data_IF_773462219826
#
_entry.id   IF_773462219826
#
_cell.length_a   1.000
_cell.length_b   1.000
_cell.length_c   1.000
_cell.angle_alpha   90.00
_cell.angle_beta   90.00
_cell.angle_gamma   90.00
#
_symmetry.space_group_name_H-M   'P 1'
#
loop_
_entity.id
_entity.type
_entity.pdbx_description
1 polymer ?
#
# COMPACT_ATOMS: atom_id res chain seq x y z
N UNK A 1 -21.35 -1.32 -50.20
CA UNK A 1 -21.71 0.44 -49.37
C UNK A 1 -22.09 0.00 -48.06
N UNK A 2 -21.05 0.17 -47.01
CA UNK A 2 -20.44 0.89 -46.92
C UNK A 2 -19.16 0.71 -45.83
N UNK A 3 -17.78 1.01 -45.76
CA UNK A 3 -16.74 0.87 -45.40
C UNK A 3 -16.45 1.76 -43.99
N UNK A 4 -16.29 1.98 -42.52
CA UNK A 4 -16.14 3.05 -41.74
C UNK A 4 -14.45 2.52 -41.62
N UNK A 5 -13.33 3.05 -42.34
CA UNK A 5 -12.23 2.76 -41.98
C UNK A 5 -11.73 3.62 -40.35
N UNK A 6 -10.90 2.96 -39.34
CA UNK A 6 -10.55 3.72 -38.04
C UNK A 6 -9.06 4.01 -39.08
N UNK A 7 -8.44 5.55 -38.25
CA UNK A 7 -7.58 6.65 -38.68
C UNK A 7 -7.07 6.45 -37.36
N UNK A 8 -5.56 6.25 -37.02
CA UNK A 8 -4.69 6.25 -35.71
C UNK A 8 -4.66 7.82 -35.46
N UNK A 9 -4.69 7.99 -34.48
CA UNK A 9 -4.19 9.42 -34.09
C UNK A 9 -2.57 9.20 -34.21
N UNK A 10 -1.66 9.47 -34.73
CA UNK A 10 -0.07 9.75 -34.53
C UNK A 10 0.11 11.14 -33.31
N UNK A 11 0.81 10.71 -32.12
CA UNK A 11 1.43 11.39 -31.01
C UNK A 11 2.89 10.94 -31.57
N UNK A 12 3.34 12.44 -32.45
CA UNK A 12 5.25 12.83 -32.36
C UNK A 12 5.47 13.62 -31.42
N UNK A 13 6.57 12.49 -30.74
CA UNK A 13 7.72 13.11 -29.18
C UNK A 13 8.86 13.08 -30.09
N UNK A 14 9.66 14.14 -30.63
CA UNK A 14 10.95 14.40 -30.60
C UNK A 14 12.16 14.97 -29.48
N UNK A 15 12.83 13.41 -29.61
CA UNK A 15 13.77 13.29 -28.42
C UNK A 15 15.07 14.07 -29.08
N UNK A 16 15.30 15.13 -27.85
CA UNK A 16 16.32 15.48 -28.39
C UNK A 16 17.18 15.26 -26.52
N UNK A 17 18.85 14.63 -27.16
CA UNK A 17 19.34 14.12 -26.12
C UNK A 17 20.75 15.39 -25.49
N UNK A 18 21.25 15.35 -24.49
CA UNK A 18 21.99 16.48 -24.31
C UNK A 18 23.06 15.54 -23.37
N UNK A 19 24.22 15.36 -23.91
CA UNK A 19 25.32 14.88 -23.49
C UNK A 19 25.87 16.07 -22.15
N UNK A 20 26.45 15.38 -21.19
CA UNK A 20 27.53 16.38 -20.52
C UNK A 20 28.21 15.63 -20.09
N UNK A 21 29.86 15.50 -20.61
CA UNK A 21 31.01 15.09 -20.37
C UNK A 21 31.19 15.70 -19.09
N UNK A 22 32.15 15.04 -18.09
CA UNK A 22 32.50 14.76 -16.99
C UNK A 22 33.52 15.36 -16.47
N UNK A 23 34.33 16.71 -15.97
CA UNK A 23 35.04 16.69 -15.43
C UNK A 23 35.18 16.75 -13.36
N UNK A 24 36.29 16.28 -13.24
CA UNK A 24 37.08 16.08 -11.65
C UNK A 24 37.69 17.32 -11.96
N UNK A 25 37.49 17.57 -10.35
CA UNK A 25 38.87 18.47 -9.91
C UNK A 25 38.92 18.71 -8.46
N UNK A 26 39.61 18.80 -8.01
CA UNK A 26 40.79 18.54 -6.44
C UNK A 26 40.51 20.05 -5.53
N UNK A 27 39.95 19.34 -4.35
CA UNK A 27 40.60 20.14 -3.39
C UNK A 27 42.59 20.48 -3.34
N UNK A 28 42.46 21.33 -2.89
CA UNK A 28 43.55 21.54 -1.81
C UNK A 28 43.84 22.96 -1.02
N UNK A 29 43.47 22.71 0.36
CA UNK A 29 44.02 23.96 1.35
C UNK A 29 45.22 24.61 1.36
N UNK A 30 45.46 25.72 1.74
CA UNK A 30 46.71 26.43 2.90
C UNK A 30 46.04 27.55 3.29
N UNK A 31 46.37 27.54 4.67
CA UNK A 31 46.69 28.26 5.26
C UNK A 31 47.56 29.84 5.52
N UNK A 32 47.82 30.91 5.60
CA UNK A 32 47.69 31.23 6.91
C UNK A 32 48.20 32.89 6.82
N UNK A 33 47.21 33.55 7.68
CA UNK A 33 48.34 34.42 8.62
C UNK A 33 49.67 35.92 8.39
N UNK A 34 48.98 37.18 8.60
CA UNK A 34 49.52 38.05 9.52
C UNK A 34 49.34 39.53 9.20
N UNK A 35 49.19 39.89 10.44
CA UNK A 35 49.55 41.38 10.93
C UNK A 35 49.33 42.76 9.94
N UNK A 36 48.81 43.68 10.37
CA UNK A 36 49.74 45.03 11.14
C UNK A 36 48.93 46.61 11.18
N UNK A 37 47.88 46.60 12.05
CA UNK A 37 48.32 47.31 13.20
C UNK A 37 48.20 48.77 13.15
N UNK A 38 47.62 49.45 14.07
CA UNK A 38 47.76 51.36 14.04
C UNK A 38 47.85 51.81 12.84
N UNK A 39 47.76 53.41 13.13
CA UNK A 39 47.55 54.60 14.36
C UNK A 39 46.30 55.18 13.70
N UNK A 40 45.71 56.21 14.99
CA UNK A 40 44.85 57.48 14.97
C UNK A 40 45.72 58.57 15.37
N UNK A 41 44.98 59.70 14.85
CA UNK A 41 45.25 60.95 14.91
C UNK A 41 44.79 62.18 14.34
N UNK A 42 43.78 63.01 14.40
CA UNK A 42 43.61 64.48 14.89
C UNK A 42 44.44 65.31 13.30
N UNK A 43 44.07 66.09 12.75
CA UNK A 43 42.58 67.42 13.19
C UNK A 43 42.25 68.80 11.99
N UNK A 44 41.59 68.96 11.49
CA UNK A 44 41.00 70.13 11.65
C UNK A 44 41.80 70.98 10.11
N UNK A 45 41.16 71.43 8.80
CA UNK A 45 40.40 72.74 9.47
C UNK A 45 40.15 73.17 7.87
N UNK A 46 38.89 73.84 7.72
CA UNK A 46 38.16 75.27 6.54
C UNK A 46 38.53 74.64 5.45
N UNK A 47 36.98 75.48 4.61
CA UNK A 47 35.83 75.46 3.75
C UNK A 47 36.57 76.05 2.19
N UNK A 48 36.04 75.08 1.28
CA UNK A 48 35.41 75.95 -0.21
C UNK A 48 34.68 75.20 -0.92
N UNK A 49 33.85 75.86 -0.84
CA UNK A 49 33.00 75.10 -1.73
C UNK A 49 33.52 75.36 -3.55
N UNK A 50 33.22 74.09 -3.94
CA UNK A 50 33.35 74.02 -5.65
C UNK A 50 32.61 73.04 -6.01
N UNK A 51 31.19 73.44 -6.82
CA UNK A 51 30.74 72.07 -7.31
C UNK A 51 31.36 71.53 -8.14
N UNK A 52 31.46 69.93 -8.04
CA UNK A 52 31.87 69.34 -8.95
C UNK A 52 30.84 68.36 -8.87
N UNK A 53 30.60 68.42 -10.92
CA UNK A 53 29.40 67.34 -11.30
C UNK A 53 30.08 65.63 -11.45
N UNK A 54 29.52 64.91 -11.16
CA UNK A 54 29.60 63.69 -11.18
C UNK A 54 29.94 63.36 -12.70
N UNK A 55 31.50 63.08 -12.51
CA UNK A 55 31.48 62.80 -14.43
C UNK A 55 31.79 60.92 -13.92
N UNK A 56 30.29 61.22 -14.59
CA UNK A 56 29.53 59.34 -15.09
C UNK A 56 31.27 58.82 -16.25
N UNK A 57 31.68 58.18 -15.53
CA UNK A 57 32.65 57.36 -16.30
C UNK A 57 31.83 56.08 -16.48
N UNK A 58 31.76 56.09 -18.45
CA UNK A 58 31.02 54.68 -18.88
C UNK A 58 31.53 53.30 -18.55
N UNK A 59 30.74 52.98 -17.67
CA UNK A 59 31.02 51.60 -17.52
C UNK A 59 30.62 50.69 -19.14
N UNK A 60 31.89 50.13 -19.27
CA UNK A 60 31.87 49.25 -20.59
C UNK A 60 30.83 48.29 -20.09
N UNK A 61 29.84 48.08 -21.50
CA UNK A 61 28.88 47.31 -22.10
C UNK A 61 29.22 45.26 -21.62
N UNK A 62 30.69 45.55 -21.05
CA UNK A 62 31.29 43.92 -20.93
C UNK A 62 31.08 43.53 -18.98
N UNK A 63 31.25 45.25 -18.47
CA UNK A 63 31.17 44.94 -16.62
C UNK A 63 29.65 44.97 -16.46
N UNK A 64 28.58 45.69 -17.22
CA UNK A 64 27.11 45.61 -16.99
C UNK A 64 26.99 43.85 -17.31
N UNK A 65 26.91 42.92 -18.39
CA UNK A 65 26.45 42.20 -18.27
C UNK A 65 27.37 41.39 -17.18
N UNK A 66 28.70 41.26 -16.98
CA UNK A 66 29.19 40.58 -15.61
C UNK A 66 28.72 40.63 -14.18
N UNK A 67 27.89 41.95 -14.12
CA UNK A 67 26.82 42.18 -13.12
C UNK A 67 26.21 41.52 -13.33
N UNK A 68 25.01 41.74 -14.07
CA UNK A 68 23.70 40.53 -14.27
C UNK A 68 24.21 39.20 -14.03
N UNK A 69 24.91 38.56 -14.79
CA UNK A 69 25.43 37.33 -14.45
C UNK A 69 25.10 37.22 -13.29
N UNK A 70 26.36 37.75 -12.27
CA UNK A 70 26.41 37.24 -11.34
C UNK A 70 25.31 37.66 -10.15
N UNK A 71 24.36 38.79 -10.82
CA UNK A 71 23.33 38.71 -9.92
C UNK A 71 21.86 37.68 -10.28
N UNK A 72 21.84 37.16 -11.63
CA UNK A 72 21.17 36.21 -11.85
C UNK A 72 21.64 34.67 -11.39
N UNK A 73 22.83 34.63 -11.11
CA UNK A 73 23.49 32.82 -10.34
C UNK A 73 23.38 33.23 -8.93
N UNK A 74 23.39 34.73 -8.23
CA UNK A 74 22.89 34.27 -6.62
C UNK A 74 21.65 34.70 -6.77
N UNK A 75 20.65 35.02 -7.95
CA UNK A 75 18.75 34.92 -7.63
C UNK A 75 18.65 33.35 -7.44
N UNK A 76 19.28 32.77 -8.54
CA UNK A 76 18.89 31.30 -8.33
C UNK A 76 19.54 30.52 -7.38
N UNK A 77 20.76 30.40 -7.05
CA UNK A 77 21.37 30.06 -6.00
C UNK A 77 20.37 30.39 -4.67
N UNK A 78 20.32 31.43 -4.34
CA UNK A 78 18.88 32.32 -3.52
C UNK A 78 17.54 30.89 -3.77
N UNK A 79 17.35 30.96 -5.15
CA UNK A 79 15.85 30.34 -4.75
C UNK A 79 16.09 28.96 -4.64
N UNK A 80 16.69 28.54 -5.20
CA UNK A 80 17.12 26.95 -5.26
C UNK A 80 17.50 26.72 -3.65
N UNK A 81 17.93 27.51 -2.92
CA UNK A 81 18.03 27.28 -1.33
C UNK A 81 16.59 28.16 -0.39
N UNK A 82 15.79 28.58 -1.15
CA UNK A 82 14.26 28.89 -0.48
C UNK A 82 13.57 27.35 -0.76
N UNK A 83 13.70 27.05 -2.40
CA UNK A 83 12.49 26.26 -2.40
C UNK A 83 13.30 24.96 -1.92
N UNK A 84 14.34 24.91 -1.30
CA UNK A 84 14.47 23.50 -1.18
C UNK A 84 14.80 23.78 0.86
N UNK A 85 13.96 24.75 1.00
CA UNK A 85 13.40 24.98 2.73
C UNK A 85 12.14 24.89 2.37
N UNK A 86 11.14 24.88 1.93
CA UNK A 86 9.88 24.60 1.58
C UNK A 86 9.57 23.27 2.31
N UNK A 87 8.68 23.23 3.48
CA UNK A 87 8.04 22.03 3.87
C UNK A 87 7.33 21.34 2.54
N UNK A 88 7.91 19.79 2.75
CA UNK A 88 7.35 18.97 1.81
C UNK A 88 5.88 19.09 1.88
N UNK A 89 5.30 18.51 0.74
CA UNK A 89 3.82 18.47 0.49
C UNK A 89 3.55 17.55 1.79
N UNK A 90 2.32 18.06 2.75
CA UNK A 90 1.72 17.60 3.96
C UNK A 90 0.93 16.68 3.40
N UNK A 91 0.06 16.45 2.11
CA UNK A 91 -0.35 15.47 1.66
C UNK A 91 0.28 14.69 1.05
N UNK A 92 -0.44 13.15 1.02
CA UNK A 92 0.02 12.31 0.42
C UNK A 92 -0.15 12.38 -1.05
N UNK A 93 1.02 11.89 -2.47
CA UNK A 93 1.09 12.77 -3.79
C UNK A 93 1.72 11.41 -4.55
N UNK A 94 1.18 11.09 -6.31
CA UNK A 94 1.80 10.43 -6.42
C UNK A 94 3.86 10.07 -7.26
N UNK A 95 3.59 11.72 -6.77
CA UNK A 95 4.84 12.29 -7.60
C UNK A 95 6.02 12.29 -6.19
N UNK A 96 6.05 12.66 -5.55
CA UNK A 96 7.14 13.29 -3.85
C UNK A 96 6.85 11.87 -2.94
N UNK A 97 7.81 11.91 -1.84
CA UNK A 97 8.01 11.66 -1.21
C UNK A 97 6.73 12.15 0.19
N UNK A 98 6.32 11.95 0.75
CA UNK A 98 5.76 12.67 2.13
C UNK A 98 6.04 12.02 3.43
N UNK A 99 6.38 13.00 4.26
CA UNK A 99 6.66 12.34 5.71
C UNK A 99 5.20 11.65 6.40
N UNK A 100 5.43 10.90 7.04
CA UNK A 100 4.64 10.06 8.19
C UNK A 100 5.40 10.19 9.50
N UNK A 101 4.94 10.46 10.71
CA UNK A 101 5.19 9.68 11.88
C UNK A 101 4.56 8.27 12.22
N UNK A 102 5.71 7.58 12.85
CA UNK A 102 5.19 6.05 13.35
C UNK A 102 4.23 6.32 14.78
N UNK A 103 2.93 6.05 15.38
CA UNK A 103 2.42 6.67 16.21
C UNK A 103 2.67 4.89 17.15
N UNK A 104 1.99 4.26 16.21
CA UNK A 104 1.85 2.90 17.34
C UNK A 104 2.73 1.64 16.66
N UNK A 105 3.03 0.55 16.92
CA UNK A 105 3.14 -0.95 16.39
C UNK A 105 2.55 -1.71 17.26
N UNK A 106 1.56 -2.62 17.11
CA UNK A 106 0.93 -3.39 17.60
C UNK A 106 1.16 -4.40 17.48
N UNK A 107 1.77 -5.73 18.09
CA UNK A 107 1.89 -6.90 17.29
C UNK A 107 0.24 -7.56 17.36
N UNK A 108 0.12 -8.41 16.33
CA UNK A 108 -0.86 -9.21 16.01
C UNK A 108 -0.19 -10.47 15.87
N UNK A 109 0.82 -10.90 15.65
CA UNK A 109 1.46 -12.36 15.52
C UNK A 109 2.81 -12.46 16.11
N UNK A 110 3.30 -13.42 16.03
CA UNK A 110 5.30 -13.07 16.07
C UNK A 110 5.91 -12.53 15.02
N UNK A 111 5.15 -12.62 13.62
CA UNK A 111 5.66 -12.15 12.45
C UNK A 111 4.76 -11.30 11.79
N UNK A 112 3.47 -10.79 12.44
CA UNK A 112 3.18 -9.83 11.67
C UNK A 112 2.45 -8.62 12.85
N UNK A 113 2.46 -7.28 12.60
CA UNK A 113 2.03 -6.40 13.25
C UNK A 113 1.26 -5.46 12.56
N UNK A 114 -0.10 -4.43 13.37
CA UNK A 114 -0.16 -3.58 12.80
C UNK A 114 0.35 -1.83 13.22
N UNK A 115 0.81 -1.34 12.33
CA UNK A 115 1.27 0.28 12.13
C UNK A 115 0.42 1.21 12.03
N UNK A 116 0.27 2.16 12.82
CA UNK A 116 -0.81 2.80 12.80
C UNK A 116 0.36 4.51 12.63
N UNK A 117 -0.24 5.30 11.72
CA UNK A 117 1.24 6.31 10.98
C UNK A 117 0.02 7.56 11.17
N UNK A 118 0.69 8.70 10.96
CA UNK A 118 -0.21 9.74 10.63
C UNK A 118 0.91 10.99 9.72
N UNK A 119 0.14 11.82 9.06
CA UNK A 119 1.06 12.41 8.34
C UNK A 119 1.87 13.36 9.11
N UNK A 120 3.23 13.87 8.65
CA UNK A 120 4.16 14.88 9.93
C UNK A 120 3.66 16.41 9.99
N UNK A 121 3.26 16.48 8.98
CA UNK A 121 2.28 17.86 9.41
C UNK A 121 0.89 18.05 9.03
N UNK A 122 0.25 18.94 9.66
CA UNK A 122 -1.40 18.76 9.57
C UNK A 122 -1.77 19.38 8.03
N UNK A 123 -2.55 18.64 7.51
CA UNK A 123 -3.15 18.90 6.20
C UNK A 123 -4.59 19.04 6.27
N UNK A 124 -5.36 19.18 5.92
CA UNK A 124 -7.12 19.23 6.20
C UNK A 124 -7.78 18.19 4.87
N UNK A 125 -6.39 18.31 3.85
CA UNK A 125 -6.86 17.58 2.43
C UNK A 125 -6.70 16.01 2.61
N UNK A 126 -5.53 15.74 3.58
CA UNK A 126 -5.48 14.39 3.65
C UNK A 126 -6.55 12.91 3.43
N UNK A 127 -7.37 13.41 4.51
CA UNK A 127 -8.09 11.90 4.28
C UNK A 127 -9.44 12.01 3.00
N UNK A 128 -9.89 13.03 2.82
CA UNK A 128 -10.39 13.34 1.06
C UNK A 128 -9.56 12.44 -0.01
N UNK A 129 -8.32 12.43 0.65
CA UNK A 129 -7.16 11.87 -0.24
C UNK A 129 -7.49 9.96 -0.21
N UNK A 130 -7.43 10.05 0.88
CA UNK A 130 -8.00 8.52 1.23
C UNK A 130 -9.10 7.59 1.02
N UNK A 131 -9.95 8.52 1.34
CA UNK A 131 -11.48 7.98 1.28
C UNK A 131 -11.64 8.12 -0.43
N UNK A 132 -11.43 8.96 -1.41
CA UNK A 132 -11.25 8.71 -2.29
C UNK A 132 -10.96 7.36 -3.25
N UNK A 133 -9.56 7.35 -2.72
CA UNK A 133 -9.03 5.96 -3.04
C UNK A 133 -9.63 4.66 -2.69
N UNK A 134 -9.98 4.50 -1.53
CA UNK A 134 -10.57 3.72 -0.63
C UNK A 134 -12.01 3.39 -1.56
N UNK A 135 -12.69 4.24 -2.12
CA UNK A 135 -13.97 4.46 -3.16
C UNK A 135 -13.16 3.98 -4.09
N UNK A 136 -12.37 4.24 -4.78
CA UNK A 136 -12.07 3.91 -6.34
C UNK A 136 -11.46 2.34 -6.18
N UNK A 137 -11.15 1.74 -5.21
CA UNK A 137 -10.94 0.51 -5.32
C UNK A 137 -9.91 0.27 -4.78
N UNK A 138 -9.16 -1.07 -5.05
CA UNK A 138 -7.59 -1.43 -4.09
C UNK A 138 -6.49 -0.60 -4.28
N UNK A 139 -5.41 0.15 -3.39
CA UNK A 139 -4.68 0.85 -3.37
C UNK A 139 -3.88 0.52 -2.69
N UNK A 140 -2.68 1.33 -2.68
CA UNK A 140 -1.43 1.04 -1.93
C UNK A 140 -0.56 2.36 -1.87
N UNK A 141 0.63 2.39 -1.00
CA UNK A 141 1.39 3.16 -0.63
C UNK A 141 2.81 3.09 -0.64
N UNK A 142 3.95 3.39 -1.52
CA UNK A 142 5.09 2.90 -1.62
C UNK A 142 6.04 3.60 -0.39
N UNK A 143 6.33 2.65 0.71
CA UNK A 143 7.04 2.62 2.18
C UNK A 143 8.64 3.07 1.41
N UNK A 144 9.34 4.09 1.56
CA UNK A 144 10.52 4.10 1.33
C UNK A 144 11.98 3.92 2.40
N UNK A 145 12.66 2.59 2.26
CA UNK A 145 13.74 2.58 2.89
C UNK A 145 14.91 3.54 2.71
N UNK A 146 15.40 4.69 3.32
CA UNK A 146 15.89 5.68 3.14
C UNK A 146 17.57 5.06 3.16
N UNK A 147 17.78 4.62 3.46
CA UNK A 147 19.37 3.70 3.69
C UNK A 147 19.80 3.07 2.20
N UNK A 148 19.15 2.03 1.93
CA UNK A 148 18.64 1.68 0.72
C UNK A 148 18.38 2.07 -0.82
N UNK A 149 17.47 3.32 -0.65
CA UNK A 149 16.70 3.84 -1.86
C UNK A 149 15.60 2.90 -2.25
N UNK A 150 15.32 1.91 -1.56
CA UNK A 150 14.52 0.98 -1.89
C UNK A 150 12.79 1.57 -1.29
N UNK A 151 11.91 1.33 -2.48
CA UNK A 151 10.40 1.44 -2.17
C UNK A 151 9.73 -0.18 -2.14
N UNK A 152 8.89 0.00 -1.34
CA UNK A 152 7.91 -1.46 -1.32
C UNK A 152 6.64 -1.18 -1.05
N UNK A 153 5.26 -0.68 -1.38
CA UNK A 153 3.27 -0.96 -1.26
C UNK A 153 3.10 -2.01 -0.54
N UNK A 154 2.55 -1.03 0.12
CA UNK A 154 1.60 -1.87 1.49
C UNK A 154 0.45 -0.79 1.15
N UNK A 155 -0.81 -1.61 1.63
CA UNK A 155 -1.95 -1.36 1.40
C UNK A 155 -2.60 -1.06 2.74
N UNK A 156 -2.98 0.27 2.77
CA UNK A 156 -3.61 0.99 4.12
C UNK A 156 -4.83 0.04 4.59
N UNK A 157 -4.82 -0.12 5.55
CA UNK A 157 -6.49 -0.61 6.10
C UNK A 157 -7.81 0.28 6.01
N UNK A 158 -8.82 0.05 5.41
CA UNK A 158 -9.70 1.31 5.53
C UNK A 158 -9.90 0.86 7.38
N UNK A 159 -11.00 2.52 7.19
CA UNK A 159 -11.61 2.61 8.17
C UNK A 159 -12.68 2.10 8.67
N UNK A 160 -12.67 1.06 9.61
CA UNK A 160 -14.39 0.40 9.84
C UNK A 160 -14.87 1.36 11.31
N UNK A 161 -16.15 0.87 11.34
CA UNK A 161 -17.11 0.88 12.79
C UNK A 161 -15.85 0.14 14.04
N UNK A 162 -14.93 -1.01 13.62
CA UNK A 162 -14.62 -1.49 14.64
C UNK A 162 -13.02 -0.46 15.34
N UNK A 163 -12.69 0.39 14.48
CA UNK A 163 -11.87 1.84 14.42
C UNK A 163 -11.97 2.89 13.99
N UNK A 164 -13.13 3.23 13.87
CA UNK A 164 -13.84 4.99 14.18
C UNK A 164 -12.66 5.07 14.96
N UNK A 165 -11.55 6.23 15.09
CA UNK A 165 -10.94 6.72 15.44
C UNK A 165 -12.00 8.03 16.24
N UNK A 166 -11.50 8.90 17.17
CA UNK A 166 -12.48 9.88 16.85
C UNK A 166 -12.21 10.98 15.63
N UNK A 167 -13.60 11.76 15.59
CA UNK A 167 -13.52 12.57 14.80
C UNK A 167 -12.33 12.95 13.83
N UNK A 168 -11.95 13.28 15.14
CA UNK A 168 -10.34 14.48 15.43
C UNK A 168 -9.30 14.05 14.65
N UNK A 169 -8.93 12.33 15.33
CA UNK A 169 -8.12 11.32 14.74
C UNK A 169 -8.16 11.04 13.53
N UNK A 170 -9.75 10.65 12.85
CA UNK A 170 -9.99 10.66 11.17
C UNK A 170 -9.60 11.97 10.54
N UNK A 171 -9.80 13.02 11.33
CA UNK A 171 -9.43 14.15 10.46
C UNK A 171 -7.52 14.44 10.52
N UNK A 172 -7.12 14.03 11.34
CA UNK A 172 -5.44 13.96 11.39
C UNK A 172 -4.84 13.44 10.55
N UNK A 173 -5.89 12.06 10.14
CA UNK A 173 -5.79 11.94 8.54
C UNK A 173 -4.57 10.16 9.04
N UNK A 174 -5.14 9.70 10.07
CA UNK A 174 -4.43 8.20 10.28
C UNK A 174 -4.16 7.00 9.31
N UNK A 175 -3.46 6.53 9.41
CA UNK A 175 -3.23 4.93 8.31
C UNK A 175 -2.59 4.32 8.82
N UNK A 176 -3.60 2.98 8.65
CA UNK A 176 -2.82 1.93 9.26
C UNK A 176 -2.63 0.40 8.46
N UNK A 177 -2.00 -0.05 8.98
CA UNK A 177 -0.89 -1.15 7.69
C UNK A 177 -1.15 -2.61 8.63
N UNK A 178 -1.47 -3.05 8.46
CA UNK A 178 -1.15 -4.72 8.89
C UNK A 178 0.21 -5.59 7.43
N UNK A 179 1.00 -4.87 8.81
CA UNK A 179 2.56 -5.53 7.73
C UNK A 179 3.40 -6.64 8.50
N UNK A 180 3.67 -7.77 7.74
CA UNK A 180 4.51 -8.91 8.15
C UNK A 180 6.02 -8.21 7.90
N UNK A 181 6.63 -9.36 9.18
CA UNK A 181 8.52 -8.87 9.33
C UNK A 181 8.45 -9.96 8.29
N UNK A 182 8.89 -10.00 7.20
CA UNK A 182 9.57 -11.18 6.34
C UNK A 182 11.03 -11.12 6.85
N UNK A 183 11.58 -12.39 7.03
CA UNK A 183 13.19 -12.39 7.60
C UNK A 183 14.08 -12.06 5.90
N UNK A 184 13.74 -11.83 4.97
CA UNK A 184 14.36 -11.75 4.00
C UNK A 184 13.72 -10.35 3.55
N UNK A 185 13.09 -9.82 3.80
CA UNK A 185 12.16 -8.45 2.90
C UNK A 185 13.13 -7.25 4.02
N UNK A 186 13.79 -6.63 3.23
CA UNK A 186 14.58 -5.28 3.79
C UNK A 186 13.77 -4.21 4.29
N UNK A 187 12.70 -4.08 3.66
CA UNK A 187 11.94 -2.87 4.03
C UNK A 187 10.93 -3.59 5.30
N UNK A 188 10.41 -4.49 5.18
CA UNK A 188 9.57 -5.11 5.94
C UNK A 188 10.37 -5.07 7.54
N UNK A 189 11.73 -5.36 7.44
CA UNK A 189 12.63 -5.62 8.40
C UNK A 189 12.63 -3.97 8.86
N UNK A 190 13.11 -3.39 8.13
CA UNK A 190 13.46 -2.03 8.63
C UNK A 190 12.26 -1.04 9.14
N UNK A 191 11.04 -1.43 8.83
CA UNK A 191 9.52 -0.76 9.61
C UNK A 191 9.81 -1.53 10.76
N UNK A 192 10.16 -2.80 11.30
CA UNK A 192 10.09 -3.18 12.32
C UNK A 192 11.56 -3.54 13.46
N UNK A 193 12.25 -2.47 12.68
CA UNK A 193 13.26 -1.63 13.56
C UNK A 193 12.51 -0.32 14.14
N UNK A 194 12.07 0.17 13.68
CA UNK A 194 11.59 1.60 13.68
C UNK A 194 10.63 2.05 15.47
N UNK A 195 11.33 2.59 15.74
CA UNK A 195 9.99 2.99 17.15
C UNK A 195 8.85 4.13 16.78
N UNK A 196 8.22 4.33 18.04
CA UNK A 196 6.84 5.49 17.70
C UNK A 196 7.95 6.68 17.84
N UNK A 197 7.11 7.59 17.05
CA UNK A 197 7.75 8.61 16.59
C UNK A 197 9.00 8.76 15.31
N UNK A 198 9.36 8.07 14.79
CA UNK A 198 10.09 7.85 13.65
C UNK A 198 9.33 8.15 12.27
N UNK A 199 10.55 9.11 11.97
CA UNK A 199 9.53 9.58 10.25
C UNK A 199 10.20 8.42 9.25
N UNK A 200 8.66 8.11 8.38
CA UNK A 200 8.84 6.97 7.13
C UNK A 200 8.30 8.17 6.01
N UNK A 201 8.74 7.92 4.92
CA UNK A 201 8.84 8.63 4.02
C UNK A 201 7.80 7.56 2.95
N UNK A 202 6.40 8.13 2.71
CA UNK A 202 5.37 7.62 1.71
C UNK A 202 4.81 8.68 0.30
N UNK A 203 5.10 7.12 -0.48
CA UNK A 203 4.48 8.17 -1.78
C UNK A 203 3.12 7.08 -2.08
N UNK A 204 2.36 8.14 -2.28
CA UNK A 204 0.68 7.20 -3.21
C UNK A 204 -0.31 8.12 -3.03
N UNK A 205 -1.46 8.04 -3.26
CA UNK A 205 -2.51 6.90 -3.13
C UNK A 205 -1.84 6.04 -4.80
N UNK A 206 -0.93 4.80 -4.82
CA UNK A 206 -1.53 4.09 -6.00
C UNK A 206 -2.62 3.20 -6.37
N UNK A 207 -3.59 3.35 -7.37
CA UNK A 207 -4.55 2.42 -7.26
C UNK A 207 -3.88 1.34 -8.15
N UNK A 208 -4.08 0.06 -7.54
CA UNK A 208 -3.98 -1.70 -8.03
C UNK A 208 -4.34 -2.08 -8.63
N UNK A 209 -6.05 -1.70 -8.16
CA UNK A 209 -7.36 -2.18 -8.82
C UNK A 209 -8.21 -0.89 -8.56
N UNK A 210 -8.91 -0.78 -9.78
CA UNK A 210 -10.47 -0.40 -9.54
C UNK A 210 -11.38 -1.14 -9.15
N UNK A 211 -12.55 -1.23 -8.72
CA UNK A 211 -13.77 -2.18 -8.43
C UNK A 211 -15.12 -1.58 -9.69
N UNK A 212 -14.99 -1.71 -10.96
CA UNK A 212 -15.75 -1.17 -11.53
C UNK A 212 -17.19 -0.80 -10.93
N UNK A 213 -18.04 0.21 -10.82
CA UNK A 213 -19.17 0.43 -10.47
C UNK A 213 -20.61 -0.59 -10.70
N UNK A 214 -20.22 -1.71 -11.80
CA UNK A 214 -21.48 -2.13 -12.41
C UNK A 214 -20.90 -3.94 -11.62
N UNK A 215 -19.85 -3.73 -10.63
CA UNK A 215 -19.66 -5.02 -9.90
C UNK A 215 -20.55 -5.23 -8.86
N UNK A 216 -21.02 -6.61 -9.00
CA UNK A 216 -22.01 -6.87 -7.54
C UNK A 216 -21.60 -8.07 -6.57
N UNK A 217 -20.63 -9.07 -7.13
CA UNK A 217 -19.74 -10.01 -6.70
C UNK A 217 -18.66 -9.72 -6.83
N UNK A 218 -17.83 -10.28 -5.49
CA UNK A 218 -16.25 -10.66 -5.32
C UNK A 218 -16.11 -11.43 -4.93
N UNK A 219 -15.50 -12.43 -5.04
CA UNK A 219 -14.40 -13.40 -4.41
C UNK A 219 -12.93 -13.42 -4.56
N UNK A 220 -12.85 -12.94 -3.02
CA UNK A 220 -11.21 -12.44 -3.00
C UNK A 220 -10.62 -13.61 -1.72
N UNK A 221 -9.49 -13.76 -2.55
CA UNK A 221 -8.37 -15.16 -2.12
C UNK A 221 -7.68 -14.30 -1.41
N UNK A 222 -7.36 -14.00 -0.41
CA UNK A 222 -6.14 -13.62 0.52
C UNK A 222 -5.18 -14.76 1.11
N UNK A 223 -3.97 -13.96 1.03
CA UNK A 223 -2.92 -14.76 1.40
C UNK A 223 -2.10 -14.05 2.60
N UNK A 224 -2.34 -14.77 3.71
CA UNK A 224 -1.35 -13.63 4.96
C UNK A 224 -2.06 -12.12 5.02
N UNK A 225 -1.12 -10.96 5.07
CA UNK A 225 -1.09 -10.08 4.68
C UNK A 225 -2.03 -9.47 3.69
N UNK A 226 -2.31 -10.15 2.49
CA UNK A 226 -3.62 -9.63 1.57
C UNK A 226 -4.63 -9.53 2.02
N UNK A 227 -5.22 -10.10 3.11
CA UNK A 227 -6.16 -9.09 3.83
C UNK A 227 -6.73 -8.30 3.47
N UNK A 228 -5.50 -7.24 4.16
CA UNK A 228 -6.01 -5.75 3.83
C UNK A 228 -6.17 -5.27 2.48
N UNK A 229 -5.67 -5.88 1.19
CA UNK A 229 -6.63 -5.61 0.23
C UNK A 229 -7.78 -6.19 0.52
N UNK A 230 -8.00 -7.38 0.54
CA UNK A 230 -9.47 -7.72 0.70
C UNK A 230 -10.44 -6.80 1.48
N UNK A 231 -10.19 -5.81 2.72
CA UNK A 231 -10.97 -5.03 3.55
C UNK A 231 -11.21 -3.99 2.48
N UNK A 232 -10.26 -3.75 2.01
CA UNK A 232 -10.40 -2.37 1.04
C UNK A 232 -11.30 -2.47 -0.63
N UNK A 233 -11.32 -3.41 -0.42
CA UNK A 233 -12.15 -4.52 -1.22
C UNK A 233 -13.60 -4.52 -1.20
N UNK A 234 -13.66 -4.74 0.00
CA UNK A 234 -15.23 -4.99 0.90
C UNK A 234 -15.65 -3.64 0.85
N UNK A 235 -14.62 -2.40 1.50
CA UNK A 235 -15.30 -1.27 1.83
C UNK A 235 -15.93 -0.26 0.69
N UNK A 236 -14.84 -0.59 -0.71
CA UNK A 236 -15.36 -0.11 -2.10
C UNK A 236 -16.89 -0.35 -2.44
N UNK A 237 -16.62 -1.60 -2.63
CA UNK A 237 -17.77 -2.60 -2.75
C UNK A 237 -18.75 -2.46 -2.22
N UNK A 238 -19.14 -2.47 -0.48
CA UNK A 238 -20.02 -2.66 -0.19
C UNK A 238 -20.76 -1.03 0.91
N UNK A 239 -19.84 -0.30 0.37
CA UNK A 239 -20.19 1.19 0.70
C UNK A 239 -21.55 1.85 -0.71
N UNK A 240 -21.66 0.88 -1.79
CA UNK A 240 -22.78 1.31 -2.55
C UNK A 240 -24.04 0.78 -2.24
N UNK A 241 -23.88 -0.52 -1.31
CA UNK A 241 -25.91 -0.74 -0.40
C UNK A 241 -26.86 0.10 -0.63
N UNK A 242 -27.81 -0.30 -1.61
CA UNK A 242 -28.73 0.36 -0.91
C UNK A 242 -29.59 -0.39 -0.75
N UNK A 243 -31.41 -0.03 -1.11
CA UNK A 243 -32.28 -0.99 -0.62
C UNK A 243 -32.20 -2.19 -1.95
N UNK A 244 -32.12 -1.56 -3.52
CA UNK A 244 -32.06 -2.52 -4.83
C UNK A 244 -30.74 -2.44 -5.07
N UNK A 245 -29.90 -2.32 -5.08
CA UNK A 245 -28.48 -3.06 -4.78
C UNK A 245 -27.43 -3.44 -3.78
N UNK A 246 -27.90 -4.81 -3.51
CA UNK A 246 -27.03 -5.38 -2.44
C UNK A 246 -25.81 -6.10 -2.65
N UNK A 247 -24.60 -5.54 -3.22
CA UNK A 247 -23.70 -5.93 -3.38
C UNK A 247 -22.94 -6.96 -2.97
N UNK A 248 -22.28 -8.25 -3.04
CA UNK A 248 -21.51 -9.10 -2.11
C UNK A 248 -20.07 -9.68 -1.99
N UNK A 249 -19.18 -9.66 -1.05
CA UNK A 249 -17.86 -10.02 -1.09
C UNK A 249 -17.97 -11.15 -0.31
N UNK A 250 -17.51 -12.46 -1.03
CA UNK A 250 -16.67 -13.47 -0.15
C UNK A 250 -14.83 -14.06 0.14
N UNK A 251 -14.69 -13.61 0.81
CA UNK A 251 -13.54 -13.84 1.44
C UNK A 251 -12.91 -15.09 1.91
N UNK A 252 -11.92 -15.37 1.05
CA UNK A 252 -11.24 -16.51 1.72
C UNK A 252 -9.65 -16.19 2.35
N UNK A 253 -9.33 -16.50 3.38
CA UNK A 253 -8.18 -16.05 4.28
C UNK A 253 -7.48 -17.18 4.59
N UNK A 254 -6.45 -17.32 3.63
CA UNK A 254 -5.22 -18.58 4.08
C UNK A 254 -4.16 -17.65 5.22
N UNK A 255 -3.59 -18.07 6.29
CA UNK A 255 -2.65 -17.83 7.20
C UNK A 255 -2.08 -18.95 7.49
N UNK A 256 -0.71 -18.87 7.80
CA UNK A 256 0.37 -19.99 8.29
C UNK A 256 -0.24 -19.63 9.99
N UNK A 257 -0.29 -18.97 10.57
CA UNK A 257 -0.51 -18.97 12.02
C UNK A 257 -1.78 -18.70 12.48
N UNK A 258 -2.50 -19.33 13.72
CA UNK A 258 -3.78 -19.55 14.07
C UNK A 258 -3.68 -17.52 15.15
N UNK A 259 -2.22 -17.04 15.52
CA UNK A 259 -2.37 -16.15 16.04
C UNK A 259 -2.65 -14.77 14.64
N UNK A 260 -2.75 -15.03 13.72
CA UNK A 260 -3.00 -13.89 12.95
C UNK A 260 -4.41 -13.59 12.85
N UNK A 261 -5.23 -14.42 13.03
CA UNK A 261 -6.98 -14.70 13.07
C UNK A 261 -7.20 -15.11 14.15
N UNK A 262 -6.82 -15.27 15.25
CA UNK A 262 -7.22 -15.67 16.99
C UNK A 262 -9.18 -15.25 16.48
N UNK A 263 -9.62 -15.90 17.09
CA UNK A 263 -11.30 -15.70 17.44
C UNK A 263 -12.02 -16.07 15.79
N UNK A 264 -11.25 -15.93 14.67
CA UNK A 264 -12.32 -16.60 13.30
C UNK A 264 -13.07 -17.36 13.17
N UNK A 265 -13.79 -17.57 12.94
CA UNK A 265 -14.63 -18.90 12.45
C UNK A 265 -15.08 -18.51 11.31
N UNK A 266 -14.91 -19.82 10.55
CA UNK A 266 -15.36 -19.59 9.12
C UNK A 266 -17.47 -19.90 9.00
N UNK A 267 -17.85 -18.77 7.80
CA UNK A 267 -18.89 -18.42 7.63
C UNK A 267 -19.68 -19.41 6.90
N UNK A 268 -18.86 -20.54 6.23
CA UNK A 268 -19.40 -21.95 5.11
C UNK A 268 -18.67 -22.84 6.26
N UNK A 269 -20.70 -23.79 6.26
CA UNK A 269 -19.89 -24.96 6.96
C UNK A 269 -19.24 -25.91 5.70
N UNK A 270 -18.08 -26.69 6.23
CA UNK A 270 -17.58 -27.25 5.54
C UNK A 270 -18.11 -28.36 5.93
N UNK A 271 -18.33 -29.60 4.38
CA UNK A 271 -18.74 -30.70 4.30
C UNK A 271 -17.51 -31.43 5.68
N UNK A 272 -17.96 -32.45 6.25
CA UNK A 272 -17.31 -33.14 6.93
C UNK A 272 -16.24 -33.52 6.14
N UNK A 273 -14.43 -33.47 6.79
CA UNK A 273 -13.27 -33.91 5.96
C UNK A 273 -13.75 -35.74 6.12
N UNK A 274 -13.86 -35.83 4.54
CA UNK A 274 -14.13 -37.23 4.85
C UNK A 274 -12.47 -38.17 5.24
N UNK A 275 -12.71 -38.67 5.92
CA UNK A 275 -11.36 -39.04 7.20
C UNK A 275 -10.13 -39.91 6.21
N UNK A 276 -9.02 -39.60 6.23
CA UNK A 276 -7.91 -40.14 5.22
C UNK A 276 -8.20 -41.36 5.57
N UNK A 277 -9.02 -42.27 4.50
CA UNK A 277 -8.81 -43.54 4.87
C UNK A 277 -7.04 -44.31 4.89
N UNK A 278 -7.69 -44.92 6.43
CA UNK A 278 -6.91 -45.34 7.35
C UNK A 278 -6.05 -46.57 6.24
N UNK A 279 -4.62 -46.51 6.16
CA UNK A 279 -3.95 -47.65 5.72
C UNK A 279 -4.73 -48.94 5.71
N UNK A 280 -4.67 -49.72 4.53
CA UNK A 280 -5.08 -50.73 4.10
C UNK A 280 -3.76 -51.49 4.01
N UNK A 281 -2.84 -51.66 5.14
CA UNK A 281 -1.99 -52.41 5.26
C UNK A 281 -1.92 -52.30 6.92
N UNK A 282 -2.72 -52.99 7.53
CA UNK A 282 -2.92 -54.03 9.16
C UNK A 282 -3.49 -54.89 9.28
N UNK A 283 -4.05 -55.81 7.76
CA UNK A 283 -4.26 -57.08 8.07
C UNK A 283 -2.84 -58.50 8.47
N UNK A 284 -2.58 -57.83 9.84
CA UNK A 284 -2.17 -59.14 10.82
C UNK A 284 -2.30 -58.87 12.05
N UNK A 285 -1.99 -59.76 13.05
CA UNK A 285 -1.77 -59.30 14.27
C UNK A 285 -2.83 -58.62 15.18
N UNK A 286 -3.79 -59.40 15.87
CA UNK A 286 -4.50 -59.02 16.82
C UNK A 286 -4.10 -58.96 18.28
N UNK A 287 -4.33 -58.24 19.01
CA UNK A 287 -5.21 -58.77 20.45
C UNK A 287 -5.19 -57.27 21.25
N UNK A 288 -6.55 -57.88 22.12
CA UNK A 288 -6.58 -57.35 23.41
C UNK A 288 -6.85 -55.23 23.67
N UNK A 289 -7.66 -54.58 23.42
CA UNK A 289 -8.21 -54.31 25.07
C UNK A 289 -7.46 -53.21 25.99
N UNK A 290 -7.50 -52.12 26.20
CA UNK A 290 -8.07 -51.65 27.15
C UNK A 290 -7.61 -49.83 26.91
N UNK A 291 -8.52 -48.55 27.76
CA UNK A 291 -8.38 -47.56 27.63
C UNK A 291 -9.54 -46.65 26.55
N UNK A 292 -10.47 -45.98 27.36
CA UNK A 292 -11.33 -44.86 27.33
C UNK A 292 -10.78 -43.95 27.44
N UNK A 293 -10.64 -42.71 26.72
CA UNK A 293 -10.84 -41.25 26.63
C UNK A 293 -11.30 -40.98 25.58
N UNK A 294 -12.80 -40.52 26.14
CA UNK A 294 -13.54 -39.66 25.35
C UNK A 294 -12.89 -38.21 25.09
N UNK A 295 -13.06 -38.15 23.74
CA UNK A 295 -12.68 -37.33 23.48
C UNK A 295 -14.06 -36.11 24.05
N UNK A 296 -13.87 -35.18 24.40
CA UNK A 296 -14.71 -33.64 25.14
C UNK A 296 -15.09 -32.84 22.83
N UNK A 297 -16.40 -33.37 22.75
CA UNK A 297 -17.41 -32.89 21.65
C UNK A 297 -17.51 -31.48 22.23
N UNK A 298 -16.28 -30.26 21.65
CA UNK A 298 -17.18 -28.92 22.55
C UNK A 298 -18.15 -28.48 21.47
N UNK A 299 -19.38 -28.61 21.91
CA UNK A 299 -20.41 -27.67 21.38
C UNK A 299 -20.03 -26.24 21.42
N UNK A 300 -20.71 -25.84 20.42
CA UNK A 300 -20.42 -24.21 20.04
C UNK A 300 -21.28 -23.87 21.62
N UNK A 301 -20.46 -22.98 22.22
CA UNK A 301 -20.46 -22.10 23.47
C UNK A 301 -20.43 -20.58 22.79
N UNK A 302 -21.28 -19.44 23.51
CA UNK A 302 -21.33 -18.23 23.45
C UNK A 302 -19.78 -17.74 24.37
N UNK A 303 -19.32 -16.53 23.20
CA UNK A 303 -18.07 -16.45 23.56
C UNK A 303 -17.81 -15.49 24.68
N UNK A 304 -17.05 -16.46 25.56
CA UNK A 304 -17.02 -15.63 26.81
C UNK A 304 -16.00 -14.54 26.76
N UNK A 305 -16.34 -13.46 27.69
CA UNK A 305 -15.62 -12.46 27.24
C UNK A 305 -14.58 -11.97 27.75
N UNK A 306 -13.45 -12.58 27.12
CA UNK A 306 -12.22 -12.65 27.78
C UNK A 306 -10.95 -13.33 27.17
N UNK A 307 -11.42 -14.06 25.52
CA UNK A 307 -10.25 -14.19 24.54
C UNK A 307 -10.06 -13.06 23.89
N UNK A 308 -8.43 -13.13 23.38
CA UNK A 308 -8.41 -11.80 22.57
C UNK A 308 -7.98 -11.88 20.95
N UNK A 309 -9.44 -11.71 20.49
CA UNK A 309 -9.76 -11.45 19.37
C UNK A 309 -8.50 -11.14 18.51
N UNK A 310 -7.63 -11.57 17.65
CA UNK A 310 -6.81 -10.72 16.43
C UNK A 310 -7.58 -9.39 16.17
N UNK A 311 -7.00 -8.65 16.24
CA UNK A 311 -6.98 -6.91 15.36
C UNK A 311 -7.75 -7.34 13.96
N UNK A 312 -7.37 -8.46 12.72
CA UNK A 312 -7.55 -8.30 11.70
C UNK A 312 -9.03 -8.63 12.03
N UNK A 313 -9.35 -10.07 12.66
CA UNK A 313 -10.73 -10.54 12.63
C UNK A 313 -11.62 -9.29 13.36
N UNK A 314 -11.26 -8.36 14.32
CA UNK A 314 -12.30 -7.37 14.54
C UNK A 314 -12.96 -6.23 13.62
N UNK A 315 -11.68 -5.92 12.80
CA UNK A 315 -12.15 -5.38 11.44
C UNK A 315 -13.38 -6.34 10.68
N UNK A 316 -13.02 -7.52 10.24
CA UNK A 316 -14.08 -8.27 9.85
C UNK A 316 -15.33 -8.22 10.29
N UNK A 317 -15.51 -8.00 11.29
CA UNK A 317 -16.68 -8.63 12.32
C UNK A 317 -17.33 -7.11 12.20
N UNK A 318 -16.75 -6.22 12.40
CA UNK A 318 -17.25 -4.77 12.41
C UNK A 318 -17.95 -4.41 11.09
N UNK A 319 -16.93 -4.68 9.93
CA UNK A 319 -17.37 -5.14 8.56
C UNK A 319 -18.82 -6.06 8.30
N UNK A 320 -18.87 -7.03 8.73
CA UNK A 320 -20.04 -8.01 8.54
C UNK A 320 -21.24 -7.46 9.58
N UNK A 321 -20.96 -7.13 10.30
CA UNK A 321 -21.91 -6.15 11.52
C UNK A 321 -22.34 -4.73 10.73
N UNK A 322 -21.80 -4.26 10.27
CA UNK A 322 -22.19 -3.12 8.99
C UNK A 322 -23.03 -3.30 7.89
N UNK A 323 -23.03 -4.31 7.47
CA UNK A 323 -23.65 -5.14 6.24
C UNK A 323 -23.62 -6.24 6.39
N UNK A 324 -24.74 -6.51 7.33
CA UNK A 324 -25.44 -8.02 7.19
C UNK A 324 -25.76 -8.68 6.15
N UNK A 325 -25.11 -9.79 5.99
CA UNK A 325 -25.10 -10.97 5.01
C UNK A 325 -24.85 -10.45 3.55
N UNK A 326 -24.29 -9.83 3.38
CA UNK A 326 -23.47 -9.33 2.17
C UNK A 326 -21.74 -9.32 2.31
N UNK A 327 -21.06 -9.89 3.48
CA UNK A 327 -19.89 -10.37 3.82
C UNK A 327 -20.18 -11.87 3.99
N UNK A 328 -19.24 -12.48 3.98
CA UNK A 328 -18.86 -14.14 4.40
C UNK A 328 -17.19 -14.32 4.29
N UNK A 329 -16.60 -14.71 4.94
CA UNK A 329 -14.98 -15.52 5.54
C UNK A 329 -15.32 -16.48 5.31
N UNK A 330 -14.02 -16.98 4.82
CA UNK A 330 -13.51 -18.57 5.64
C UNK A 330 -12.05 -18.61 5.53
N UNK A 331 -11.78 -19.08 6.61
CA UNK A 331 -10.38 -19.65 7.07
C UNK A 331 -9.82 -20.54 6.48
N UNK A 332 -8.42 -20.34 5.95
CA UNK A 332 -7.49 -21.56 5.92
C UNK A 332 -6.33 -21.31 6.64
N UNK A 333 -5.64 -22.24 7.78
CA UNK A 333 -4.87 -22.02 8.42
C UNK A 333 -3.82 -23.64 7.92
N UNK A 334 -2.51 -23.22 7.39
CA UNK A 334 -1.29 -23.84 7.40
C UNK A 334 -1.05 -24.96 8.87
N UNK A 335 -1.17 -24.31 9.86
CA UNK A 335 -0.45 -24.75 10.89
C UNK A 335 -2.06 -25.98 11.03
N UNK A 336 -3.03 -25.88 10.78
CA UNK A 336 -4.16 -26.94 11.40
C UNK A 336 -4.48 -27.41 10.03
N UNK A 337 -3.49 -27.65 9.40
CA UNK A 337 -3.48 -28.51 7.70
C UNK A 337 -4.11 -28.29 7.31
N UNK A 338 -4.74 -26.90 6.80
CA UNK A 338 -6.59 -26.71 6.53
C UNK A 338 -6.15 -25.17 5.24
N UNK A 339 -5.75 -26.49 3.57
CA UNK A 339 -5.65 -25.88 2.55
C UNK A 339 -6.56 -25.45 1.86
N UNK A 340 -6.51 -24.53 0.63
CA UNK A 340 -7.25 -24.17 -0.20
C UNK A 340 -7.65 -25.38 -1.17
N UNK A 341 -8.69 -25.93 -1.34
CA UNK A 341 -8.48 -26.96 -2.48
C UNK A 341 -9.21 -26.66 -3.80
N UNK A 342 -9.74 -27.45 -4.76
CA UNK A 342 -10.93 -26.50 -6.21
C UNK A 342 -12.15 -26.64 -5.55
N UNK A 343 -12.48 -27.71 -4.41
CA UNK A 343 -13.80 -27.74 -4.11
C UNK A 343 -14.52 -26.53 -3.47
N UNK A 344 -13.66 -25.97 -2.59
CA UNK A 344 -13.89 -24.52 -2.03
C UNK A 344 -14.09 -23.55 -2.49
N UNK A 345 -13.65 -23.44 -3.75
CA UNK A 345 -13.84 -22.46 -4.72
C UNK A 345 -14.38 -22.67 -5.77
N UNK A 346 -14.93 -23.84 -6.71
CA UNK A 346 -15.99 -24.50 -7.16
C UNK A 346 -17.59 -24.18 -7.08
N UNK A 347 -17.65 -24.22 -5.05
CA UNK A 347 -18.76 -23.39 -4.45
C UNK A 347 -19.39 -22.12 -5.40
N UNK A 348 -18.09 -21.87 -4.81
CA UNK A 348 -18.56 -20.04 -5.58
C UNK A 348 -18.35 -19.93 -7.21
N UNK A 349 -17.60 -20.38 -7.68
CA UNK A 349 -17.35 -20.18 -8.96
C UNK A 349 -18.17 -21.19 -9.76
N UNK A 350 -19.55 -20.87 -9.82
CA UNK A 350 -20.34 -21.34 -10.08
C UNK A 350 -20.56 -20.99 -11.97
N UNK A 351 -20.36 -21.96 -13.26
CA UNK A 351 -20.94 -21.55 -14.61
C UNK A 351 -22.16 -21.08 -14.21
N UNK A 352 -22.36 -19.53 -14.51
CA UNK A 352 -24.06 -18.96 -14.50
C UNK A 352 -24.63 -19.43 -15.80
N UNK A 353 -24.99 -20.71 -16.06
CA UNK A 353 -26.24 -21.46 -16.83
C UNK A 353 -27.51 -20.02 -17.75
N UNK A 354 -27.52 -18.98 -17.27
CA UNK A 354 -28.80 -18.24 -17.50
C UNK A 354 -28.43 -16.89 -17.74
N UNK A 355 -29.57 -16.09 -18.32
CA UNK A 355 -29.44 -14.79 -18.92
C UNK A 355 -29.18 -13.52 -17.88
N UNK A 356 -28.32 -13.68 -17.04
CA UNK A 356 -27.97 -12.60 -16.28
C UNK A 356 -27.81 -11.16 -17.69
N UNK A 357 -28.19 -10.75 -17.30
CA UNK A 357 -28.16 -9.23 -17.67
C UNK A 357 -26.75 -8.72 -18.17
N UNK A 358 -26.02 -8.35 -18.76
CA UNK A 358 -24.67 -8.03 -19.23
C UNK A 358 -23.94 -6.38 -18.32
N UNK A 359 -24.73 -6.39 -17.63
CA UNK A 359 -24.57 -5.24 -16.90
C UNK A 359 -23.85 -5.44 -15.45
N UNK A 360 -24.05 -6.90 -15.02
CA UNK A 360 -23.42 -7.25 -14.26
C UNK A 360 -22.16 -7.80 -14.12
N UNK A 361 -21.54 -7.28 -13.14
CA UNK A 361 -19.98 -8.08 -12.94
C UNK A 361 -19.41 -8.91 -11.67
N UNK A 362 -18.79 -9.46 -12.25
CA UNK A 362 -18.21 -10.76 -11.25
C UNK A 362 -16.81 -10.58 -11.32
N UNK A 363 -16.10 -10.36 -10.04
CA UNK A 363 -14.58 -10.18 -9.73
C UNK A 363 -14.03 -11.74 -8.51
N UNK A 364 -13.17 -11.67 -9.55
CA UNK A 364 -12.06 -12.99 -8.92
C UNK A 364 -10.80 -12.13 -8.45
N UNK A 365 -10.34 -11.27 -6.97
CA UNK A 365 -9.30 -10.84 -6.51
C UNK A 365 -8.51 -11.86 -5.93
N UNK A 366 -6.88 -11.99 -6.36
CA UNK A 366 -5.68 -12.89 -5.56
C UNK A 366 -5.08 -12.12 -5.14
N UNK A 367 -4.58 -11.53 -3.62
CA UNK A 367 -3.58 -11.29 -3.20
C UNK A 367 -2.90 -12.12 -2.46
N UNK A 368 -1.41 -11.79 -1.80
CA UNK A 368 -0.68 -12.50 -0.93
C UNK A 368 0.61 -13.11 -1.72
N UNK A 369 1.34 -13.40 -1.32
CA UNK A 369 2.79 -13.93 -1.72
C UNK A 369 2.54 -14.56 -3.39
N UNK A 370 4.16 -13.72 -3.58
CA UNK A 370 3.85 -14.67 -5.29
C UNK A 370 4.00 -15.75 -5.61
N UNK A 371 4.19 -17.20 -4.29
CA UNK A 371 4.03 -18.19 -4.76
C UNK A 371 2.87 -18.58 -4.55
N UNK A 372 1.82 -17.94 -3.41
CA UNK A 372 0.21 -18.04 -3.56
C UNK A 372 -0.78 -17.88 -4.68
N UNK A 373 0.02 -16.51 -5.06
CA UNK A 373 -0.64 -15.87 -6.58
C UNK A 373 -0.40 -16.72 -7.63
N UNK A 374 0.73 -17.31 -7.53
CA UNK A 374 0.97 -18.39 -9.15
C UNK A 374 0.28 -19.35 -8.75
N UNK A 375 0.07 -20.49 -7.47
CA UNK A 375 -0.61 -21.45 -7.59
C UNK A 375 -2.61 -20.89 -7.67
N UNK A 376 -2.63 -20.38 -7.09
CA UNK A 376 -4.53 -19.48 -7.11
C UNK A 376 -4.63 -19.19 -9.35
N UNK A 377 -4.16 -18.05 -9.40
CA UNK A 377 -4.44 -17.90 -10.39
C UNK A 377 -3.20 -17.51 -11.56
N UNK A 378 -1.90 -18.17 -11.64
CA UNK A 378 -0.92 -18.34 -12.23
C UNK A 378 0.23 -16.93 -12.42
N UNK A 379 1.61 -16.89 -12.55
CA UNK A 379 2.24 -15.79 -12.23
C UNK A 379 1.94 -14.39 -12.81
N UNK A 380 2.25 -13.75 -12.37
CA UNK A 380 2.47 -12.39 -12.86
C UNK A 380 3.48 -12.43 -13.87
N UNK A 381 3.52 -11.02 -15.17
CA UNK A 381 4.81 -11.43 -15.76
C UNK A 381 5.57 -9.91 -15.99
N UNK A 382 6.75 -9.91 -16.03
CA UNK A 382 7.70 -8.58 -16.37
C UNK A 382 7.53 -8.41 -17.48
N UNK A 383 6.98 -7.40 -18.01
CA UNK A 383 7.27 -6.81 -19.44
C UNK A 383 7.17 -5.11 -19.62
N UNK A 384 7.84 -4.87 -20.78
CA UNK A 384 7.84 -3.30 -20.66
C UNK A 384 7.82 -2.49 -19.74
N UNK A 385 8.85 -2.94 -18.79
CA UNK A 385 9.49 -2.31 -17.47
C UNK A 385 8.11 -2.11 -16.40
N UNK A 386 7.31 -2.70 -16.82
CA UNK A 386 6.03 -3.19 -15.35
C UNK A 386 5.62 -4.69 -15.40
N UNK A 387 4.99 -4.87 -14.17
CA UNK A 387 4.51 -5.74 -13.84
C UNK A 387 3.05 -6.00 -14.65
N UNK A 388 2.72 -6.90 -15.05
CA UNK A 388 1.65 -6.83 -16.30
C UNK A 388 0.97 -8.10 -15.43
N UNK A 389 -0.13 -8.36 -15.22
CA UNK A 389 -1.47 -9.08 -15.26
C UNK A 389 -0.50 -10.83 -15.17
N UNK A 390 -0.15 -10.95 -16.84
CA UNK A 390 -0.13 -12.53 -16.98
C UNK A 390 -0.93 -13.52 -17.23
N UNK A 391 -0.72 -14.19 -17.55
CA UNK A 391 -1.30 -15.47 -18.27
C UNK A 391 -2.74 -16.04 -17.07
N UNK A 392 -3.83 -16.29 -17.03
CA UNK A 392 -4.36 -17.50 -15.55
C UNK A 392 -3.99 -18.77 -16.05
N UNK A 393 -3.35 -19.02 -14.88
CA UNK A 393 -3.40 -20.37 -14.78
C UNK A 393 -3.85 -20.59 -13.29
N UNK A 394 -3.36 -22.06 -12.64
CA UNK A 394 -3.22 -22.28 -11.20
C UNK A 394 -4.89 -22.80 -11.49
N UNK A 395 -5.34 -22.89 -9.79
CA UNK A 395 -6.99 -23.71 -9.43
C UNK A 395 -7.74 -22.83 -10.36
N UNK A 396 -7.76 -21.82 -10.20
CA UNK A 396 -8.75 -20.98 -11.05
C UNK A 396 -8.87 -20.89 -11.98
N UNK A 397 -8.22 -21.14 -13.48
CA UNK A 397 -7.80 -21.87 -14.47
C UNK A 397 -8.91 -22.90 -14.89
N UNK A 398 -8.58 -23.92 -14.15
CA UNK A 398 -8.60 -25.44 -14.06
C UNK A 398 -10.28 -25.18 -13.73
N UNK A 399 -11.07 -24.32 -13.26
CA UNK A 399 -12.32 -24.22 -12.55
C UNK A 399 -13.11 -23.41 -13.50
N UNK A 400 -12.19 -23.07 -14.89
CA UNK A 400 -13.04 -22.30 -16.26
C UNK A 400 -14.08 -21.13 -15.79
N UNK A 401 -13.56 -20.15 -14.91
CA UNK A 401 -14.15 -19.00 -13.85
C UNK A 401 -15.09 -18.35 -15.48
N UNK A 402 -16.07 -18.82 -15.91
CA UNK A 402 -16.68 -17.98 -17.00
C UNK A 402 -17.75 -16.51 -16.80
N UNK A 403 -17.70 -15.91 -16.77
CA UNK A 403 -18.41 -14.67 -16.43
C UNK A 403 -17.76 -14.06 -15.63
N UNK A 404 -16.60 -14.54 -14.91
CA UNK A 404 -15.69 -13.69 -13.89
C UNK A 404 -14.39 -12.76 -14.03
N UNK A 405 -14.00 -12.25 -13.71
CA UNK A 405 -12.58 -11.46 -14.37
C UNK A 405 -12.04 -11.58 -13.57
N UNK A 406 -10.79 -12.20 -13.61
CA UNK A 406 -9.93 -12.20 -12.52
C UNK A 406 -9.10 -11.29 -12.47
N UNK A 407 -7.95 -10.54 -11.29
CA UNK A 407 -7.57 -9.96 -10.79
C UNK A 407 -6.06 -10.27 -9.61
N UNK A 408 -5.50 -10.24 -10.40
CA UNK A 408 -4.01 -10.72 -9.30
C UNK A 408 -3.53 -9.11 -9.19
N UNK A 409 -3.26 -9.12 -7.08
CA UNK A 409 -2.97 -8.38 -6.84
C UNK A 409 -1.92 -7.86 -6.47
#
# INVERSE_FOLDING_TARGET
MTSISLVPMKSSISSLRCRCSGATLRSTASRSHRYASTSTSSSSSSSSSTSATPSTSPTSPKTRWLAITLVSVAAAGVGAYIRSQTPGSATLNQETFTKYSLVSREPVSSTSSLFTLRPRYHSDGNYDVYEEAWRTGVWSVMFKQPQLQIGRDYTPLPTTAATSLSVDEENEGYLRFFIRKDPFGEVSRYLHTLEPGADIELRGPQIECAIPKETREILFIAGGTGIAPALQAGYSLLHRTTKNNRPRIHIIWASRLRADCVGGVSDTPKAPAASSSRSWFSGWFGSSSSGANASHFETASPVSPGQEQSLIVRELEALKSQYPGQITVDYYLDEENRFIGKNDLAQFIKPTTETENQETRKLILVSGPEGFISYMAGPKVWAQGTELQGPLKGIIKELDPKGWAVWKL
#
